data_IF_404426198938
#
_entry.id   IF_404426198938
#
_cell.length_a   1.000
_cell.length_b   1.000
_cell.length_c   1.000
_cell.angle_alpha   90.00
_cell.angle_beta   90.00
_cell.angle_gamma   90.00
#
_symmetry.space_group_name_H-M   'P 1'
#
loop_
_entity.id
_entity.type
_entity.pdbx_description
1 polymer ?
#
# COMPACT_ATOMS: atom_id res chain seq x y z
N UNK A 1 9.77 -13.13 2.48
CA UNK A 1 9.92 -11.91 2.61
C UNK A 1 8.76 -11.12 2.35
N UNK A 2 7.69 -11.03 2.99
CA UNK A 2 6.53 -11.29 2.15
C UNK A 2 5.83 -9.62 2.79
N UNK A 3 6.27 -9.09 1.42
CA UNK A 3 4.88 -7.58 1.18
C UNK A 3 3.52 -7.82 0.99
N UNK A 4 2.60 -7.79 1.84
CA UNK A 4 1.12 -7.23 1.31
C UNK A 4 0.59 -5.80 0.54
N UNK A 5 0.83 -5.87 -0.77
CA UNK A 5 0.29 -5.42 -1.46
C UNK A 5 -0.53 -6.15 -2.25
N UNK A 6 -1.89 -5.14 -2.48
CA UNK A 6 -2.72 -5.58 -3.41
C UNK A 6 -2.36 -4.79 -4.63
N UNK A 7 -1.54 -5.61 -5.39
CA UNK A 7 -1.55 -4.91 -6.47
C UNK A 7 -2.17 -4.25 -7.85
N UNK A 8 -3.29 -4.69 -7.72
CA UNK A 8 -4.27 -4.18 -8.68
C UNK A 8 -4.80 -2.87 -8.93
N UNK A 9 -4.15 -2.31 -9.80
CA UNK A 9 -5.00 -0.74 -10.53
C UNK A 9 -5.65 -1.33 -11.62
N UNK A 10 -7.00 -0.66 -10.74
CA UNK A 10 -8.23 -1.09 -12.04
C UNK A 10 -7.84 -0.63 -13.37
N UNK A 11 -7.66 -1.61 -14.11
CA UNK A 11 -7.92 -1.63 -15.67
C UNK A 11 -9.48 -2.15 -15.78
N UNK A 12 -9.79 -1.46 -17.09
CA UNK A 12 -11.09 -1.49 -17.33
C UNK A 12 -11.87 -3.07 -17.31
N UNK A 13 -12.74 -3.32 -16.75
CA UNK A 13 -13.11 -5.18 -16.99
C UNK A 13 -13.53 -5.44 -18.22
N UNK A 14 -12.79 -6.41 -18.63
CA UNK A 14 -13.59 -7.47 -19.86
C UNK A 14 -14.90 -7.58 -19.27
N UNK A 15 -16.43 -7.01 -19.86
CA UNK A 15 -17.77 -7.53 -20.22
C UNK A 15 -17.98 -9.02 -19.31
N UNK A 16 -18.71 -8.39 -18.12
CA UNK A 16 -19.39 -9.14 -17.33
C UNK A 16 -20.00 -9.20 -15.84
N UNK A 17 -20.87 -7.91 -15.48
CA UNK A 17 -21.16 -8.27 -14.24
C UNK A 17 -22.06 -6.40 -14.77
N UNK A 18 -23.47 -6.84 -14.48
CA UNK A 18 -24.51 -6.42 -14.19
C UNK A 18 -24.75 -5.48 -12.82
N UNK A 19 -24.61 -3.98 -12.73
CA UNK A 19 -24.72 -3.86 -11.25
C UNK A 19 -26.11 -2.88 -11.43
N UNK A 20 -26.56 -3.57 -10.51
CA UNK A 20 -28.01 -2.51 -10.02
C UNK A 20 -27.61 -1.50 -8.98
N UNK A 21 -27.85 0.04 -9.50
CA UNK A 21 -27.22 0.99 -8.43
C UNK A 21 -28.42 1.59 -7.37
N UNK A 22 -28.37 1.23 -5.83
CA UNK A 22 -29.23 2.01 -5.75
C UNK A 22 -28.55 3.05 -5.29
N UNK A 23 -28.94 4.13 -4.87
CA UNK A 23 -28.30 5.43 -4.24
C UNK A 23 -28.57 5.74 -3.20
N UNK A 24 -27.48 5.20 -2.29
CA UNK A 24 -26.78 5.50 -0.71
C UNK A 24 -26.65 7.02 -0.28
N UNK A 25 -27.51 7.63 0.61
CA UNK A 25 -27.81 9.04 0.74
C UNK A 25 -26.65 9.05 1.68
N UNK A 26 -25.91 10.39 1.49
CA UNK A 26 -24.98 11.11 2.37
C UNK A 26 -25.31 11.03 3.60
N UNK A 27 -24.81 10.91 4.72
CA UNK A 27 -24.90 11.26 6.55
C UNK A 27 -23.75 12.13 6.66
N UNK A 28 -23.95 12.34 7.99
CA UNK A 28 -23.88 13.95 8.59
C UNK A 28 -22.35 14.65 8.29
N UNK A 29 -21.78 15.20 8.04
CA UNK A 29 -21.12 16.26 8.21
C UNK A 29 -18.94 15.82 7.97
N UNK A 30 -19.10 16.54 6.74
CA UNK A 30 -17.42 17.01 6.66
C UNK A 30 -16.80 16.05 6.14
N UNK A 31 -16.56 15.35 6.25
CA UNK A 31 -15.89 13.87 5.79
C UNK A 31 -15.80 12.95 4.62
N UNK A 32 -15.07 13.14 3.70
CA UNK A 32 -14.98 12.42 2.16
C UNK A 32 -14.52 10.75 2.21
N UNK A 33 -15.84 9.97 3.01
CA UNK A 33 -15.42 8.62 2.93
C UNK A 33 -16.35 8.33 1.83
N UNK A 34 -15.63 6.97 1.23
CA UNK A 34 -15.85 6.57 -0.05
C UNK A 34 -16.31 5.25 -0.47
N UNK A 35 -17.78 4.85 -0.67
CA UNK A 35 -18.23 3.39 -1.35
C UNK A 35 -17.76 3.23 -2.35
N UNK A 36 -16.55 2.19 -2.26
CA UNK A 36 -16.10 1.47 -3.81
C UNK A 36 -15.95 0.23 -3.37
N UNK A 37 -15.57 -0.24 -4.37
CA UNK A 37 -15.17 -1.56 -4.69
C UNK A 37 -13.64 -1.83 -4.79
N UNK A 38 -13.17 -3.10 -3.77
CA UNK A 38 -12.32 -3.40 -3.52
C UNK A 38 -12.08 -4.98 -4.02
N UNK A 39 -11.20 -5.27 -4.47
CA UNK A 39 -10.49 -6.64 -5.02
C UNK A 39 -9.92 -7.41 -4.35
N UNK A 40 -10.87 -8.68 -4.13
CA UNK A 40 -9.59 -9.00 -3.33
C UNK A 40 -9.47 -10.77 -4.14
N UNK A 41 -8.46 -11.36 -3.38
CA UNK A 41 -8.09 -12.94 -3.78
C UNK A 41 -9.15 -13.77 -4.17
N UNK A 42 -9.73 -14.63 -4.96
CA UNK A 42 -10.23 -15.64 -4.66
C UNK A 42 -9.67 -16.61 -4.68
N UNK A 43 -9.99 -17.65 -3.74
CA UNK A 43 -9.49 -19.10 -3.67
C UNK A 43 -10.12 -19.66 -4.73
N UNK A 44 -8.68 -20.58 -5.10
CA UNK A 44 -9.34 -21.82 -5.81
C UNK A 44 -10.19 -22.58 -5.68
N UNK A 45 -11.37 -23.19 -6.08
CA UNK A 45 -12.15 -24.64 -5.88
C UNK A 45 -11.60 -25.30 -5.50
N UNK A 46 -10.44 -25.90 -6.05
CA UNK A 46 -9.73 -27.11 -5.54
C UNK A 46 -8.83 -26.76 -4.09
N UNK A 47 -8.83 -25.60 -3.57
CA UNK A 47 -8.01 -25.07 -2.66
C UNK A 47 -6.28 -25.13 -2.99
N UNK A 48 -6.23 -25.08 -4.11
CA UNK A 48 -4.67 -24.50 -4.36
C UNK A 48 -4.01 -23.49 -4.51
N UNK A 49 -2.43 -22.93 -4.05
CA UNK A 49 -2.39 -21.79 -3.82
C UNK A 49 -2.16 -21.03 -4.54
N UNK A 50 -2.55 -19.68 -4.48
CA UNK A 50 -1.97 -19.04 -5.30
C UNK A 50 -0.58 -19.36 -6.30
N UNK A 51 -1.07 -18.88 -7.88
CA UNK A 51 0.07 -19.11 -8.33
C UNK A 51 1.11 -18.39 -8.69
N UNK A 52 2.42 -18.67 -8.41
CA UNK A 52 3.21 -17.94 -8.30
C UNK A 52 3.86 -17.00 -9.43
N UNK A 53 4.37 -15.68 -9.01
CA UNK A 53 4.64 -14.91 -10.09
C UNK A 53 6.13 -15.02 -10.33
N UNK A 54 6.89 -14.90 -11.21
CA UNK A 54 7.61 -14.87 -11.84
C UNK A 54 8.28 -13.52 -12.38
N UNK A 55 9.52 -13.21 -11.43
CA UNK A 55 10.09 -11.35 -11.32
C UNK A 55 11.04 -11.41 -12.72
N UNK A 56 10.44 -10.81 -13.62
CA UNK A 56 11.61 -10.73 -14.97
C UNK A 56 10.66 -11.38 -16.32
N UNK A 57 9.74 -12.05 -15.83
CA UNK A 57 8.65 -13.01 -16.97
C UNK A 57 7.75 -12.31 -17.27
N UNK A 58 6.92 -12.64 -18.31
CA UNK A 58 5.52 -12.09 -18.61
C UNK A 58 4.85 -12.62 -17.71
N UNK A 59 3.97 -12.27 -16.83
CA UNK A 59 2.96 -13.12 -15.93
C UNK A 59 1.50 -13.58 -17.04
N UNK A 60 1.67 -14.46 -17.10
CA UNK A 60 0.66 -14.80 -18.06
C UNK A 60 -0.53 -16.06 -17.50
N UNK A 61 -0.18 -15.37 -16.40
CA UNK A 61 -1.45 -16.47 -15.25
C UNK A 61 -2.52 -15.58 -14.44
N UNK A 62 -3.38 -15.70 -14.80
CA UNK A 62 -4.76 -15.27 -14.09
C UNK A 62 -4.94 -15.76 -13.00
N UNK A 63 -4.97 -14.62 -12.16
CA UNK A 63 -5.40 -14.53 -10.72
C UNK A 63 -6.70 -13.77 -10.43
N UNK A 64 -7.30 -15.25 -10.09
CA UNK A 64 -9.45 -14.55 -10.22
C UNK A 64 -9.34 -13.85 -8.79
N UNK A 65 -10.27 -12.30 -9.14
CA UNK A 65 -10.53 -11.72 -7.93
C UNK A 65 -12.09 -11.80 -7.67
N UNK A 66 -12.24 -11.62 -6.58
CA UNK A 66 -13.72 -11.40 -6.41
C UNK A 66 -13.57 -9.55 -5.76
N UNK A 67 -15.07 -9.02 -6.38
CA UNK A 67 -14.93 -7.57 -5.83
C UNK A 67 -16.03 -7.35 -4.81
N UNK A 68 -15.61 -6.86 -3.59
CA UNK A 68 -16.67 -6.85 -2.39
C UNK A 68 -16.43 -5.06 -2.42
N UNK A 69 -17.94 -4.41 -2.22
CA UNK A 69 -18.22 -3.13 -1.87
C UNK A 69 -17.75 -3.11 -0.41
N UNK A 70 -16.99 -2.18 -0.15
CA UNK A 70 -16.46 -1.11 1.40
C UNK A 70 -17.09 0.23 1.22
N UNK A 71 -16.36 0.70 2.26
CA UNK A 71 -16.39 2.04 2.59
C UNK A 71 -14.79 2.36 3.25
N UNK A 72 -14.12 3.24 2.08
CA UNK A 72 -12.87 3.60 2.49
C UNK A 72 -13.00 5.07 3.23
N UNK A 73 -13.10 4.69 4.30
CA UNK A 73 -13.13 6.15 5.20
C UNK A 73 -11.94 7.23 5.59
N UNK A 74 -11.99 8.42 5.29
CA UNK A 74 -11.19 9.61 5.10
C UNK A 74 -10.92 9.79 6.38
N UNK A 75 -9.43 10.01 7.09
CA UNK A 75 -8.77 10.31 7.96
C UNK A 75 -8.03 11.56 8.16
N UNK A 76 -8.84 12.44 7.12
CA UNK A 76 -8.52 14.03 7.17
C UNK A 76 -8.80 14.57 8.78
N UNK A 77 -8.04 15.32 9.10
CA UNK A 77 -8.25 15.82 10.65
C UNK A 77 -7.75 15.00 11.87
N UNK A 78 -7.74 13.48 11.62
CA UNK A 78 -7.50 11.99 12.87
C UNK A 78 -6.48 11.50 12.41
N UNK A 79 -5.43 11.71 11.97
CA UNK A 79 -4.00 11.45 11.18
C UNK A 79 -3.36 11.00 12.67
N UNK A 80 -3.57 11.44 13.66
CA UNK A 80 -2.89 10.96 14.75
C UNK A 80 -3.41 10.14 15.55
N UNK A 81 -4.44 9.55 15.28
CA UNK A 81 -5.24 8.38 15.73
C UNK A 81 -4.26 7.02 14.99
N UNK A 82 -3.62 7.06 14.45
CA UNK A 82 -3.29 6.03 13.42
C UNK A 82 -2.19 5.84 13.58
N UNK A 83 -1.60 5.02 14.01
CA UNK A 83 -0.30 4.74 14.41
C UNK A 83 0.69 3.29 14.06
N UNK A 84 1.79 3.33 13.84
CA UNK A 84 2.34 2.50 13.21
C UNK A 84 2.22 0.71 13.91
N UNK A 85 2.12 1.16 15.18
CA UNK A 85 2.36 0.13 16.05
C UNK A 85 1.09 -0.94 15.89
N UNK A 86 -0.18 -0.27 16.06
CA UNK A 86 -1.44 -0.27 16.71
C UNK A 86 -2.50 -0.55 15.24
N UNK A 87 -2.44 0.24 14.29
CA UNK A 87 -3.00 0.47 13.03
C UNK A 87 -2.54 -0.27 11.84
N UNK A 88 -0.83 0.10 11.73
CA UNK A 88 0.45 -0.86 10.79
C UNK A 88 0.50 0.35 9.81
N UNK A 89 0.11 1.45 9.73
CA UNK A 89 0.28 2.56 9.03
C UNK A 89 0.31 4.18 9.97
N UNK A 90 0.79 5.15 9.58
CA UNK A 90 0.99 6.85 9.61
C UNK A 90 0.94 7.17 9.16
N UNK A 91 0.54 8.80 9.17
CA UNK A 91 0.63 9.81 8.46
C UNK A 91 1.23 10.53 9.22
N UNK A 92 2.36 11.07 8.55
CA UNK A 92 3.26 12.18 8.96
C UNK A 92 3.34 13.68 8.16
N UNK A 93 3.28 14.57 8.81
CA UNK A 93 3.86 16.07 7.89
C UNK A 93 5.07 16.28 8.18
N UNK A 94 5.49 15.84 6.72
CA UNK A 94 7.27 16.03 6.12
C UNK A 94 7.48 16.87 4.98
N UNK A 95 7.78 17.75 4.43
CA UNK A 95 8.59 18.32 3.66
C UNK A 95 9.89 18.04 2.94
N UNK A 96 9.52 17.23 2.10
CA UNK A 96 11.16 17.25 1.46
C UNK A 96 11.58 18.24 0.78
N UNK A 97 13.15 18.36 0.50
CA UNK A 97 13.99 18.86 0.26
C UNK A 97 13.67 18.88 -1.59
N UNK A 98 14.01 17.27 -1.74
CA UNK A 98 13.54 16.82 -3.11
C UNK A 98 12.20 16.82 -3.45
N UNK A 99 11.71 17.46 -4.75
CA UNK A 99 9.97 17.47 -5.21
C UNK A 99 10.04 17.09 -6.78
N UNK A 100 11.08 16.81 -7.39
CA UNK A 100 10.89 16.38 -8.56
C UNK A 100 10.94 14.59 -8.82
N UNK A 101 11.76 14.02 -8.15
CA UNK A 101 11.90 13.20 -7.98
C UNK A 101 12.44 12.13 -9.35
N UNK A 102 12.98 12.83 -9.91
CA UNK A 102 13.52 12.55 -11.84
C UNK A 102 14.63 12.09 -11.98
N UNK A 103 15.75 12.13 -10.79
CA UNK A 103 16.88 11.49 -10.81
C UNK A 103 17.29 10.48 -9.61
N UNK A 104 17.83 9.51 -9.63
CA UNK A 104 18.22 8.33 -8.96
C UNK A 104 18.99 8.80 -8.02
N UNK A 105 20.44 9.28 -8.73
CA UNK A 105 21.20 10.12 -7.36
C UNK A 105 21.52 11.09 -6.65
N UNK A 106 20.36 12.16 -7.24
CA UNK A 106 19.96 12.84 -5.79
C UNK A 106 18.75 12.40 -5.48
N UNK A 107 17.82 11.37 -5.71
CA UNK A 107 16.95 10.89 -4.61
C UNK A 107 17.92 9.81 -3.51
N UNK A 108 18.99 9.41 -4.15
CA UNK A 108 19.60 8.32 -3.19
C UNK A 108 20.55 9.79 -2.33
N UNK A 109 21.13 10.73 -2.63
CA UNK A 109 22.19 11.74 -1.99
C UNK A 109 21.59 12.73 -1.17
N UNK A 110 19.84 13.45 -1.46
CA UNK A 110 19.15 13.93 -0.45
C UNK A 110 17.96 13.27 0.19
N UNK A 111 16.75 12.39 -0.64
CA UNK A 111 15.95 12.13 -0.02
C UNK A 111 15.77 11.08 0.45
N UNK A 112 16.83 10.01 0.78
CA UNK A 112 17.24 8.96 1.57
C UNK A 112 18.12 8.99 2.73
N UNK A 113 18.75 10.47 3.15
CA UNK A 113 18.87 10.75 4.59
C UNK A 113 17.64 11.32 5.32
N UNK A 114 16.85 11.80 4.20
CA UNK A 114 15.54 12.54 5.51
C UNK A 114 14.70 11.52 5.28
N UNK A 115 14.23 10.70 4.62
CA UNK A 115 13.74 9.25 5.23
C UNK A 115 14.09 8.85 6.17
N UNK A 116 15.56 8.29 6.33
CA UNK A 116 16.25 7.69 7.30
C UNK A 116 15.83 8.51 8.49
N UNK A 117 15.78 9.67 8.34
CA UNK A 117 15.82 10.44 10.10
C UNK A 117 14.64 10.06 9.81
N UNK A 118 13.07 10.50 9.66
CA UNK A 118 12.10 10.66 9.63
C UNK A 118 11.23 9.25 9.66
N UNK A 119 11.79 8.20 9.80
CA UNK A 119 11.76 6.46 10.14
C UNK A 119 12.21 6.08 11.62
N UNK A 120 13.81 6.80 12.35
CA UNK A 120 13.83 6.97 13.13
C UNK A 120 13.25 8.25 14.14
N UNK A 121 12.78 9.01 13.88
CA UNK A 121 11.75 9.52 14.83
C UNK A 121 10.63 9.21 14.81
N UNK A 122 9.98 8.55 13.68
CA UNK A 122 8.75 8.21 13.59
C UNK A 122 8.58 6.46 14.16
N UNK A 123 9.61 6.04 14.63
CA UNK A 123 9.49 4.42 15.37
C UNK A 123 10.91 4.32 16.37
N UNK A 124 11.70 5.13 16.56
CA UNK A 124 12.65 5.36 17.54
C UNK A 124 14.13 4.13 17.36
N UNK A 125 14.09 3.64 16.23
CA UNK A 125 15.17 2.59 15.42
C UNK A 125 16.43 3.56 15.33
N UNK A 126 17.43 2.91 15.60
CA UNK A 126 18.91 2.89 15.89
C UNK A 126 19.34 2.81 14.31
N UNK A 127 19.03 1.73 13.45
CA UNK A 127 19.65 1.77 12.22
C UNK A 127 18.28 1.96 11.20
N UNK A 128 18.53 2.28 10.00
CA UNK A 128 17.87 2.01 9.01
C UNK A 128 18.14 1.88 7.71
N UNK A 129 18.03 0.78 7.06
CA UNK A 129 18.65 0.04 5.45
C UNK A 129 17.70 0.64 4.72
N UNK A 130 17.61 1.57 3.49
CA UNK A 130 17.00 1.79 2.49
C UNK A 130 17.29 1.11 1.07
N UNK A 131 16.87 0.46 0.70
CA UNK A 131 17.55 -0.70 -0.40
C UNK A 131 16.27 -0.45 -1.91
N UNK A 132 15.29 0.26 -2.32
CA UNK A 132 14.88 0.05 -3.16
C UNK A 132 13.77 1.55 -2.83
N UNK A 133 13.44 2.26 -3.87
CA UNK A 133 12.37 2.55 -4.35
C UNK A 133 11.43 3.00 -5.59
N UNK A 134 10.47 2.58 -5.87
CA UNK A 134 9.43 2.96 -7.21
C UNK A 134 8.97 4.26 -6.95
N UNK A 135 9.00 4.64 -8.40
CA UNK A 135 8.10 6.10 -8.70
C UNK A 135 7.34 5.39 -9.83
N UNK A 136 5.92 6.05 -9.44
CA UNK A 136 4.74 6.20 -9.81
C UNK A 136 4.56 6.90 -10.31
N UNK A 137 4.49 7.00 -11.95
CA UNK A 137 3.90 8.44 -13.01
C UNK A 137 3.35 7.69 -14.02
N UNK A 138 2.10 8.65 -14.30
CA UNK A 138 2.11 8.04 -16.17
C UNK A 138 3.02 8.00 -16.97
N UNK A 139 3.95 7.25 -17.43
CA UNK A 139 4.89 7.47 -18.25
C UNK A 139 5.29 5.98 -18.95
N UNK A 140 5.22 6.32 -20.21
CA UNK A 140 5.28 4.86 -20.96
C UNK A 140 6.54 3.91 -20.62
N UNK A 141 6.51 3.79 -20.14
CA UNK A 141 8.05 2.70 -19.56
C UNK A 141 8.81 2.56 -18.02
N UNK A 142 8.22 1.77 -17.41
CA UNK A 142 8.87 1.69 -16.50
C UNK A 142 9.44 -0.12 -15.87
N UNK A 143 10.53 -0.42 -15.82
CA UNK A 143 10.72 -2.01 -15.63
C UNK A 143 11.59 -1.75 -14.06
N UNK A 144 11.28 -1.95 -13.00
CA UNK A 144 11.81 -2.16 -11.87
C UNK A 144 13.08 -3.26 -11.98
N UNK A 145 14.09 -2.84 -11.52
CA UNK A 145 15.01 -3.93 -10.86
C UNK A 145 15.41 -3.05 -9.18
N UNK A 146 15.08 -4.49 -8.83
CA UNK A 146 15.12 -4.23 -7.00
C UNK A 146 16.28 -4.72 -6.40
N UNK A 147 16.79 -4.66 -5.76
CA UNK A 147 18.17 -5.14 -4.80
C UNK A 147 17.06 -5.90 -3.50
N UNK A 148 18.05 -6.74 -2.93
CA UNK A 148 17.29 -7.59 -1.93
C UNK A 148 17.98 -7.85 -0.86
N UNK A 149 17.61 -7.58 0.64
CA UNK A 149 17.65 -7.40 2.47
C UNK A 149 16.47 -8.18 2.58
N UNK A 150 16.96 -8.19 4.15
CA UNK A 150 16.26 -9.14 5.50
C UNK A 150 15.99 -7.94 6.49
N UNK A 151 15.08 -8.02 7.10
CA UNK A 151 14.24 -7.15 8.42
C UNK A 151 12.75 -6.77 8.31
N UNK A 152 12.43 -6.34 9.12
CA UNK A 152 11.13 -5.27 8.95
C UNK A 152 10.65 -4.18 7.65
N UNK A 153 10.00 -4.21 6.67
CA UNK A 153 9.91 -3.45 5.72
C UNK A 153 8.94 -2.27 6.29
N UNK A 154 8.91 -1.21 6.35
CA UNK A 154 8.33 -0.11 6.41
C UNK A 154 8.63 0.85 4.86
N UNK A 155 6.99 0.56 4.39
CA UNK A 155 7.16 1.37 2.79
C UNK A 155 6.70 2.61 3.23
N UNK A 156 7.47 3.67 2.73
CA UNK A 156 7.55 5.39 3.09
C UNK A 156 7.06 5.97 1.77
N UNK A 157 5.08 6.18 1.61
CA UNK A 157 4.63 6.37 1.07
C UNK A 157 4.21 7.81 0.33
N UNK A 158 4.60 9.05 -0.22
CA UNK A 158 4.97 10.05 -0.28
C UNK A 158 4.07 10.35 -2.01
N UNK A 159 2.76 11.59 -2.12
CA UNK A 159 3.06 12.07 -2.83
C UNK A 159 3.61 12.80 -3.84
N UNK A 160 4.05 13.15 -4.98
CA UNK A 160 4.58 14.17 -5.85
C UNK A 160 3.75 15.30 -6.26
N UNK A 161 2.52 15.02 -6.29
CA UNK A 161 1.65 15.85 -6.55
C UNK A 161 0.47 15.50 -5.14
N UNK A 162 -0.74 16.65 -5.03
CA UNK A 162 -1.75 15.88 -4.30
C UNK A 162 -2.69 15.58 -4.82
N UNK A 163 -2.95 14.09 -4.51
CA UNK A 163 -3.79 12.97 -4.96
C UNK A 163 -4.96 13.02 -4.56
N UNK A 164 -6.11 13.00 -5.71
CA UNK A 164 -7.45 12.66 -5.69
C UNK A 164 -8.20 11.49 -6.62
N UNK A 165 -7.33 10.98 -7.69
CA UNK A 165 -7.55 9.99 -8.44
C UNK A 165 -6.34 8.81 -7.96
N UNK A 166 -7.11 7.96 -7.93
CA UNK A 166 -6.58 6.57 -7.06
C UNK A 166 -5.81 6.51 -6.43
N UNK A 167 -6.90 7.00 -4.62
CA UNK A 167 -5.83 7.50 -3.93
C UNK A 167 -5.35 6.01 -2.83
N UNK A 168 -4.14 5.80 -1.80
CA UNK A 168 -3.83 4.93 -1.55
C UNK A 168 -4.96 4.28 -0.08
N UNK A 169 -5.40 3.50 -0.17
CA UNK A 169 -6.08 2.54 0.93
C UNK A 169 -5.54 1.49 1.57
N UNK A 170 -5.44 1.93 2.64
CA UNK A 170 -4.65 1.15 3.78
C UNK A 170 -5.89 0.52 4.39
N UNK A 171 -5.57 -1.06 4.80
CA UNK A 171 -6.79 -1.30 5.66
C UNK A 171 -5.58 -1.62 7.18
N UNK A 172 -6.60 -1.42 8.22
CA UNK A 172 -6.22 -1.16 9.55
C UNK A 172 -6.00 -2.81 10.14
N UNK A 173 -4.78 -2.56 10.62
CA UNK A 173 -4.14 -3.99 11.11
C UNK A 173 -5.11 -5.18 11.85
N UNK A 174 -5.56 -4.21 12.83
CA UNK A 174 -6.57 -5.26 13.95
C UNK A 174 -7.83 -5.38 13.36
N UNK A 175 -8.37 -5.09 11.91
CA UNK A 175 -9.26 -5.56 11.52
C UNK A 175 -9.48 -7.11 10.42
N UNK A 176 -7.71 -6.93 10.01
CA UNK A 176 -7.73 -7.99 9.27
C UNK A 176 -6.56 -9.13 9.37
N UNK A 177 -7.55 -10.39 9.68
CA UNK A 177 -6.89 -11.41 10.83
C UNK A 177 -5.66 -12.07 9.89
N UNK A 178 -4.98 -12.79 10.28
CA UNK A 178 -4.12 -13.76 9.33
C UNK A 178 -4.50 -14.47 8.76
N UNK A 179 -6.15 -14.97 9.04
CA UNK A 179 -6.43 -15.77 8.32
C UNK A 179 -7.37 -15.79 7.05
N UNK A 180 -6.92 -14.56 6.69
CA UNK A 180 -7.33 -13.82 5.76
C UNK A 180 -6.26 -13.61 4.93
N UNK A 181 -5.10 -13.98 5.03
CA UNK A 181 -3.77 -13.46 4.29
C UNK A 181 -3.14 -15.22 3.83
N UNK A 182 -3.47 -14.65 2.81
CA UNK A 182 -3.02 -16.02 2.11
C UNK A 182 -1.41 -16.03 1.03
N UNK A 183 -0.15 -16.68 1.30
CA UNK A 183 1.26 -16.57 0.71
C UNK A 183 0.97 -16.56 -0.37
N UNK A 184 1.95 -16.17 -1.48
CA UNK A 184 1.60 -16.15 -2.70
C UNK A 184 3.00 -15.81 -3.37
N UNK A 185 3.25 -16.83 -3.97
CA UNK A 185 5.10 -16.97 -3.84
C UNK A 185 5.31 -16.05 -4.88
N UNK A 186 6.63 -15.62 -4.83
CA UNK A 186 7.46 -14.40 -5.95
C UNK A 186 8.71 -14.69 -6.03
N UNK A 187 8.72 -15.29 -7.17
CA UNK A 187 9.94 -16.48 -7.50
C UNK A 187 10.68 -15.61 -8.33
N UNK A 188 11.89 -15.28 -8.15
CA UNK A 188 12.77 -14.98 -8.54
C UNK A 188 14.07 -15.64 -9.38
N UNK A 189 15.04 -15.54 -10.22
CA UNK A 189 15.62 -16.49 -11.06
C UNK A 189 16.66 -17.28 -9.92
N UNK A 190 17.09 -16.18 -8.97
CA UNK A 190 18.27 -16.87 -7.76
C UNK A 190 17.72 -17.31 -6.51
N UNK A 191 16.06 -16.99 -6.42
CA UNK A 191 15.67 -17.34 -4.98
C UNK A 191 13.83 -17.58 -5.03
N UNK A 192 13.24 -17.95 -3.75
CA UNK A 192 12.02 -17.86 -4.00
C UNK A 192 11.59 -16.67 -2.51
N UNK A 193 10.89 -15.39 -2.86
CA UNK A 193 10.62 -14.96 -2.24
C UNK A 193 8.96 -15.51 -1.97
N UNK A 194 7.97 -14.42 -1.06
CA UNK A 194 6.98 -14.97 -0.65
C UNK A 194 6.08 -13.26 -0.42
N UNK A 195 4.92 -13.26 -1.08
CA UNK A 195 3.58 -11.53 -0.89
C UNK A 195 2.55 -12.03 -0.12
N UNK A 196 1.71 -11.40 -0.07
CA UNK A 196 0.43 -11.82 0.75
C UNK A 196 -0.71 -11.12 -0.36
N UNK A 197 -1.48 -12.40 -0.57
CA UNK A 197 -2.82 -12.17 -1.33
C UNK A 197 -3.90 -12.26 0.09
N UNK A 198 -4.77 -11.38 -0.03
CA UNK A 198 -6.02 -10.94 0.63
C UNK A 198 -7.06 -11.29 0.53
N UNK A 199 -7.69 -11.99 0.93
CA UNK A 199 -9.05 -13.08 0.97
C UNK A 199 -10.10 -11.99 1.66
N UNK A 200 -11.40 -11.91 0.98
CA UNK A 200 -12.47 -11.41 1.22
C UNK A 200 -12.63 -11.32 2.73
N UNK A 201 -13.06 -10.19 3.56
CA UNK A 201 -13.61 -10.16 4.62
C UNK A 201 -14.20 -9.33 5.05
N UNK A 202 -15.41 -9.16 6.07
CA UNK A 202 -16.37 -8.77 6.47
C UNK A 202 -16.27 -7.61 8.04
N UNK A 203 -15.09 -7.71 7.78
CA UNK A 203 -14.61 -7.05 9.45
C UNK A 203 -14.13 -6.42 9.05
N UNK A 204 -12.86 -5.94 7.45
CA UNK A 204 -11.78 -4.81 7.37
C UNK A 204 -11.93 -3.82 6.88
N UNK A 205 -11.49 -3.25 8.06
CA UNK A 205 -11.87 -1.88 7.45
C UNK A 205 -10.21 -1.10 6.60
N UNK A 206 -11.31 -0.40 5.98
CA UNK A 206 -9.98 0.80 4.97
C UNK A 206 -10.19 2.01 5.64
N UNK A 207 -9.04 2.94 5.55
CA UNK A 207 -8.82 4.01 5.53
C UNK A 207 -7.85 4.49 4.25
N UNK A 208 -8.02 5.84 3.99
CA UNK A 208 -6.83 6.67 3.25
C UNK A 208 -7.33 8.15 3.64
N UNK A 209 -6.29 9.01 3.44
CA UNK A 209 -5.91 10.55 3.88
C UNK A 209 -6.78 11.06 2.40
N UNK A 210 -7.81 11.76 2.42
CA UNK A 210 -8.29 12.61 1.39
C UNK A 210 -7.37 13.66 0.61
N UNK A 211 -7.50 13.90 -0.65
CA UNK A 211 -6.59 15.16 -0.79
C UNK A 211 -4.85 15.16 -0.53
N UNK A 212 -4.49 14.20 -0.25
CA UNK A 212 -3.39 13.69 0.81
C UNK A 212 -1.77 14.90 -0.62
N UNK A 213 -1.26 15.79 0.34
CA UNK A 213 -0.25 16.60 -0.23
C UNK A 213 1.16 16.20 -0.31
N UNK A 214 1.98 16.53 -0.93
CA UNK A 214 3.39 16.43 -0.79
C UNK A 214 3.75 16.55 0.42
N UNK A 215 3.50 17.22 1.08
CA UNK A 215 3.87 17.85 2.93
C UNK A 215 3.76 16.44 3.44
N UNK A 216 3.08 15.77 3.19
CA UNK A 216 2.15 14.43 3.76
C UNK A 216 2.60 13.17 3.47
N UNK A 217 3.55 12.20 4.23
CA UNK A 217 4.23 10.60 4.67
C UNK A 217 3.14 9.74 5.06
N UNK A 218 2.69 9.04 4.17
CA UNK A 218 2.37 7.46 4.83
C UNK A 218 3.23 6.32 5.03
N UNK A 219 3.53 6.09 5.82
CA UNK A 219 4.48 5.48 6.61
C UNK A 219 3.13 3.86 6.51
N UNK A 220 3.92 2.83 5.92
CA UNK A 220 3.34 1.59 5.57
C UNK A 220 4.21 0.32 6.21
N UNK A 221 3.36 -0.54 7.62
CA UNK A 221 3.85 -1.61 8.22
C UNK A 221 3.98 -2.80 7.15
N UNK A 222 4.79 -3.27 6.45
CA UNK A 222 4.71 -4.20 5.81
C UNK A 222 4.87 -5.46 6.18
N UNK A 223 5.81 -5.64 6.89
CA UNK A 223 6.50 -6.93 7.88
C UNK A 223 7.11 -6.15 9.14
N UNK A 224 6.62 -6.75 10.36
CA UNK A 224 7.13 -7.25 11.59
C UNK A 224 7.95 -8.67 11.75
N UNK A 225 9.12 -8.44 12.02
CA UNK A 225 9.64 -9.86 12.80
C UNK A 225 9.30 -10.27 14.42
N UNK A 226 8.83 -8.80 15.01
CA UNK A 226 8.66 -9.21 16.26
C UNK A 226 6.87 -9.77 16.37
N UNK A 227 6.30 -10.43 17.55
CA UNK A 227 5.41 -10.40 17.24
C UNK A 227 4.51 -10.88 19.30
N UNK A 228 3.99 -9.90 19.60
CA UNK A 228 3.87 -9.80 20.69
C UNK A 228 1.82 -8.96 20.37
N UNK A 229 0.91 -9.35 21.46
CA UNK A 229 -0.30 -8.77 20.98
C UNK A 229 -0.55 -7.49 21.22
N UNK A 230 -1.63 -7.57 20.60
CA UNK A 230 -1.41 -5.44 20.01
C UNK A 230 -0.46 -5.07 19.09
N UNK A 231 0.46 -5.47 18.51
CA UNK A 231 1.51 -5.16 17.84
C UNK A 231 0.90 -5.35 16.00
N UNK A 232 0.50 -4.21 15.72
CA UNK A 232 0.23 -4.16 13.88
C UNK A 232 1.40 -4.65 13.36
N UNK A 233 1.60 -5.94 12.46
CA UNK A 233 2.61 -6.79 11.87
C UNK A 233 2.83 -6.82 10.64
N UNK A 234 1.47 -5.88 9.66
CA UNK A 234 1.73 -6.40 8.11
C UNK A 234 0.19 -5.22 7.76
N UNK A 235 -0.01 -4.67 6.93
CA UNK A 235 -0.92 -3.80 6.42
C UNK A 235 -1.03 -4.28 4.71
N UNK A 236 -2.46 -5.17 4.28
CA UNK A 236 -3.03 -4.70 3.04
C UNK A 236 -2.75 -3.18 2.87
N UNK A 237 -2.64 -2.70 1.41
CA UNK A 237 -2.85 -1.53 1.28
C UNK A 237 -2.79 -1.86 -0.61
N UNK A 238 -3.80 -0.92 -1.22
CA UNK A 238 -4.08 -0.80 -2.86
C UNK A 238 -4.43 0.69 -3.16
N UNK A 239 -4.70 0.47 -4.21
CA UNK A 239 -5.20 1.84 -4.97
C UNK A 239 -7.04 1.48 -4.90
N UNK A 240 -7.60 2.75 -5.11
CA UNK A 240 -9.38 2.25 -4.92
C UNK A 240 -9.90 3.67 -5.90
N UNK A 241 -10.97 3.56 -6.80
CA UNK A 241 -11.37 4.36 -7.24
C UNK A 241 -12.45 5.19 -6.26
N UNK A 242 -12.08 6.47 -6.23
CA UNK A 242 -13.59 7.28 -6.12
C UNK A 242 -13.58 8.06 -7.28
N UNK A 243 -15.25 7.99 -7.47
CA UNK A 243 -16.03 8.17 -8.70
C UNK A 243 -16.08 9.56 -8.79
N UNK A 244 -16.41 10.40 -7.53
CA UNK A 244 -15.91 11.66 -8.00
C UNK A 244 -15.00 12.43 -8.24
N UNK A 245 -13.81 11.81 -8.13
CA UNK A 245 -12.15 12.17 -8.48
C UNK A 245 -11.92 11.24 -9.73
N UNK A 246 -12.26 10.59 -10.45
CA UNK A 246 -11.94 9.89 -11.70
C UNK A 246 -11.47 10.97 -12.68
N UNK A 247 -12.15 11.72 -13.12
CA UNK A 247 -11.62 13.02 -13.92
C UNK A 247 -10.73 13.91 -14.15
N UNK A 248 -10.02 13.77 -12.63
CA UNK A 248 -8.43 13.95 -11.82
C UNK A 248 -7.22 13.42 -12.37
N UNK A 249 -6.15 14.65 -12.50
CA UNK A 249 -4.91 14.08 -12.56
C UNK A 249 -4.75 12.93 -11.90
N UNK A 250 -3.90 11.83 -12.91
CA UNK A 250 -3.04 10.80 -12.48
C UNK A 250 -2.46 10.72 -11.29
N UNK A 251 -2.54 9.78 -10.42
CA UNK A 251 -1.48 9.90 -9.04
C UNK A 251 0.01 9.98 -9.77
N UNK A 252 0.74 10.22 -8.63
CA UNK A 252 1.93 10.27 -8.85
C UNK A 252 2.34 10.25 -7.42
N UNK A 253 3.62 9.43 -7.14
CA UNK A 253 4.14 8.67 -6.01
C UNK A 253 5.12 8.24 -6.13
N UNK A 254 6.16 8.32 -5.08
CA UNK A 254 7.09 7.82 -4.65
C UNK A 254 7.08 6.80 -3.83
N UNK A 255 7.37 5.41 -3.80
CA UNK A 255 7.47 4.68 -2.62
C UNK A 255 9.11 4.17 -2.06
N UNK A 256 9.48 4.74 -1.02
CA UNK A 256 10.65 4.33 -0.37
C UNK A 256 10.49 3.01 0.42
N UNK A 257 11.79 1.83 0.37
CA UNK A 257 11.53 0.58 1.18
C UNK A 257 12.76 0.57 1.75
N UNK A 258 12.40 0.83 3.16
CA UNK A 258 13.21 -0.01 4.07
C UNK A 258 13.05 -0.95 5.21
N UNK A 259 14.28 -1.65 5.49
CA UNK A 259 14.52 -2.05 6.95
C UNK A 259 14.86 -1.17 7.95
N UNK A 260 14.06 -1.50 9.10
CA UNK A 260 13.97 -0.93 10.56
C UNK A 260 14.43 -1.73 11.35
N UNK A 261 15.80 -1.17 12.21
CA UNK A 261 16.35 -1.93 12.88
C UNK A 261 16.36 -1.24 14.56
N UNK A 262 16.06 -2.28 15.46
CA UNK A 262 16.38 -1.08 17.01
C UNK A 262 17.28 -2.43 17.47
N UNK A 263 17.92 -1.50 18.05
CA UNK A 263 19.23 -2.15 19.53
C UNK A 263 18.58 -2.60 20.48
N UNK A 264 18.75 -3.96 21.45
CA UNK A 264 17.99 -4.67 22.36
C UNK A 264 18.84 -3.66 23.68
#
# INVERSE_FOLDING_TARGET
>A
MATAAVQYAPGTPSSGATVLLEKEKRTQEGRHDVATTMYYYKEADDGSPPAPTYVGKPDNVERPFVGQRVVVRDISGREGEYRLDNHGFQVLKHVSQEKEFVDDGKIKAEYYPEVEQLLKDATGANRIFIFDHTIRRQTADDRLSGTQLRGPIINIWRPIKTIYKDPLAIASAPSVPDSDLVGAALVYPDRRGETFVVKPGKGHEWFFKYAQTPGEVTLIKCFDSWEHEGLARRVPHSAFVDEAEEGREARESIEVRALVFYDE
#
